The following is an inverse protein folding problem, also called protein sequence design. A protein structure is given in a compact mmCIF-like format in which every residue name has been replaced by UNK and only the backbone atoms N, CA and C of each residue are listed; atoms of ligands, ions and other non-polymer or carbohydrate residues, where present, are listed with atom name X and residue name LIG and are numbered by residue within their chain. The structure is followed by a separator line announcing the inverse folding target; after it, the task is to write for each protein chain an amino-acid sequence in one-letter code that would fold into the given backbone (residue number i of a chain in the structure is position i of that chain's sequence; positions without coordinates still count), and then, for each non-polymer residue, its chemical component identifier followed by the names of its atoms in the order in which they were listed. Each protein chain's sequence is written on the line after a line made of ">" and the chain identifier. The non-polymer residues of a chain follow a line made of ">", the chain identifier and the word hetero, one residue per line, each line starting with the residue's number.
data_IF_334588133075
#
_entry.id   IF_334588133075
#
_cell.length_a   1.000
_cell.length_b   1.000
_cell.length_c   1.000
_cell.angle_alpha   90.00
_cell.angle_beta   90.00
_cell.angle_gamma   90.00
#
_symmetry.space_group_name_H-M   'P 1'
#
loop_
_entity.id
_entity.type
_entity.pdbx_description
1 polymer ?
#
# COMPACT_ATOMS: atom_id res chain seq x y z
N UNK A 1 20.11 -15.66 9.91
CA UNK A 1 19.03 -15.12 9.96
C UNK A 1 17.70 -15.71 10.96
N UNK A 2 17.48 -15.25 11.31
CA UNK A 2 15.86 -15.76 12.74
C UNK A 2 15.07 -16.31 12.57
N UNK A 3 14.99 -16.62 10.96
CA UNK A 3 13.76 -17.65 10.35
C UNK A 3 12.54 -16.89 9.93
N UNK A 4 12.60 -15.38 10.01
CA UNK A 4 11.41 -14.85 10.08
C UNK A 4 10.97 -14.47 8.06
N UNK A 5 10.13 -14.52 7.78
CA UNK A 5 9.02 -14.08 6.37
C UNK A 5 9.61 -12.34 6.57
N UNK A 6 9.86 -11.56 5.83
CA UNK A 6 9.99 -10.33 5.94
C UNK A 6 9.24 -9.79 4.51
N UNK A 7 8.79 -8.53 4.86
CA UNK A 7 8.12 -7.62 4.19
C UNK A 7 8.14 -6.41 3.81
N UNK A 8 9.01 -5.91 2.87
CA UNK A 8 9.91 -5.13 2.78
C UNK A 8 8.52 -3.51 2.51
N UNK A 9 7.92 -2.54 3.12
CA UNK A 9 7.62 -1.58 2.09
C UNK A 9 8.36 -0.37 1.49
N UNK A 10 8.71 -0.63 0.39
CA UNK A 10 9.88 0.16 -0.30
C UNK A 10 9.43 1.65 -0.73
N UNK A 11 7.55 2.05 -0.63
CA UNK A 11 7.46 3.76 -1.27
C UNK A 11 7.12 4.42 0.25
N UNK A 12 7.62 3.39 1.40
CA UNK A 12 7.46 4.09 3.15
C UNK A 12 8.74 3.88 3.43
N UNK A 13 10.09 3.76 2.52
CA UNK A 13 11.38 3.68 2.93
C UNK A 13 12.35 4.50 1.95
N UNK A 14 12.81 5.53 2.66
CA UNK A 14 13.50 6.45 1.98
C UNK A 14 15.62 6.02 2.11
N UNK A 15 16.10 6.34 0.89
CA UNK A 15 17.15 6.48 0.95
C UNK A 15 18.05 8.10 -0.16
N UNK A 16 19.34 7.52 -0.02
CA UNK A 16 20.04 8.76 -0.79
C UNK A 16 19.54 9.04 -2.22
N UNK A 17 19.42 8.08 -3.06
CA UNK A 17 19.31 8.07 -4.75
C UNK A 17 18.68 7.05 -4.95
N UNK A 18 18.36 6.76 -6.47
CA UNK A 18 17.78 5.67 -7.36
C UNK A 18 19.08 4.44 -6.91
N UNK A 19 20.05 4.32 -7.11
CA UNK A 19 21.41 3.54 -7.13
C UNK A 19 21.53 3.02 -5.89
N UNK A 20 21.53 3.74 -4.80
CA UNK A 20 21.56 3.49 -3.24
C UNK A 20 20.24 2.33 -3.06
N UNK A 21 19.25 3.06 -3.29
CA UNK A 21 17.62 2.20 -3.24
C UNK A 21 17.73 1.02 -3.75
N UNK A 22 18.00 0.47 -4.96
CA UNK A 22 18.45 -0.46 -6.34
C UNK A 22 19.44 -1.84 -5.92
N UNK A 23 20.47 -0.82 -5.31
CA UNK A 23 21.22 -1.69 -4.83
C UNK A 23 20.70 -2.50 -3.06
N UNK A 24 19.50 -1.64 -2.03
CA UNK A 24 19.29 -2.55 -1.37
C UNK A 24 18.11 -3.07 -1.65
N UNK A 25 17.58 -2.83 -2.64
CA UNK A 25 16.64 -4.12 -2.78
C UNK A 25 16.91 -5.12 -3.42
N UNK A 26 18.13 -4.94 -3.94
CA UNK A 26 19.01 -6.60 -4.86
C UNK A 26 19.17 -7.24 -3.55
N UNK A 27 20.55 -6.51 -2.81
CA UNK A 27 20.47 -7.42 -1.37
C UNK A 27 19.19 -8.01 -0.56
N UNK A 28 18.05 -7.21 -0.50
CA UNK A 28 17.13 -8.16 0.64
C UNK A 28 16.24 -8.93 -0.16
N UNK A 29 16.01 -8.50 -1.72
CA UNK A 29 14.98 -9.86 -2.94
C UNK A 29 16.24 -11.26 -2.60
N UNK A 30 17.52 -10.92 -2.75
CA UNK A 30 18.37 -11.77 -2.82
C UNK A 30 18.66 -12.96 -1.48
N UNK A 31 17.98 -12.34 -0.20
CA UNK A 31 18.49 -12.74 0.94
C UNK A 31 16.91 -13.20 0.94
N UNK A 32 15.68 -13.59 0.20
CA UNK A 32 14.50 -13.54 0.66
C UNK A 32 13.15 -12.86 1.10
N UNK A 33 13.70 -11.90 1.47
CA UNK A 33 12.97 -10.56 1.45
C UNK A 33 11.30 -10.22 0.47
N UNK A 34 10.32 -10.17 0.48
CA UNK A 34 9.33 -9.58 -0.68
C UNK A 34 8.91 -7.91 -0.36
N UNK A 35 9.36 -7.59 -1.20
CA UNK A 35 9.42 -6.54 -1.86
C UNK A 35 7.91 -6.20 -2.31
N UNK A 36 7.52 -5.23 -1.36
CA UNK A 36 6.01 -4.55 -1.55
C UNK A 36 5.60 -2.55 -1.61
N UNK A 37 4.64 -2.57 -1.67
CA UNK A 37 4.15 -1.02 -1.80
C UNK A 37 3.41 -0.97 -0.52
N UNK A 38 2.81 0.16 0.42
CA UNK A 38 1.79 0.63 1.73
C UNK A 38 0.63 -0.41 1.01
N UNK A 39 -0.04 0.04 0.14
CA UNK A 39 -1.21 0.26 -0.47
C UNK A 39 -1.78 -1.59 -0.93
N UNK A 40 -0.46 -2.15 -1.58
CA UNK A 40 -0.44 -3.72 -1.66
C UNK A 40 -0.12 -4.25 -0.15
N UNK A 41 -0.06 -4.07 1.12
CA UNK A 41 0.13 -4.54 1.94
C UNK A 41 -0.93 -4.40 2.99
N UNK A 42 -1.49 -2.77 2.52
CA UNK A 42 -3.04 -3.02 2.88
C UNK A 42 -4.00 -3.78 2.84
N UNK A 43 -3.91 -4.07 1.15
CA UNK A 43 -4.94 -4.87 0.94
C UNK A 43 -4.65 -6.49 1.28
N UNK A 44 -3.52 -6.98 1.58
CA UNK A 44 -3.07 -8.27 1.72
C UNK A 44 -3.36 -8.39 3.09
N UNK A 45 -3.10 -7.88 4.14
CA UNK A 45 -3.99 -7.90 5.37
C UNK A 45 -5.34 -7.30 5.24
N UNK A 46 -5.75 -6.69 4.80
CA UNK A 46 -7.33 -6.57 4.97
C UNK A 46 -8.21 -7.58 3.89
N UNK A 47 -7.47 -8.14 2.95
CA UNK A 47 -8.06 -9.47 2.21
C UNK A 47 -9.71 -9.31 1.31
N UNK A 48 -10.52 -9.09 1.83
CA UNK A 48 -11.81 -9.00 1.42
C UNK A 48 -12.10 -7.82 2.08
N UNK A 49 -12.72 -6.59 0.97
CA UNK A 49 -13.35 -5.55 1.14
C UNK A 49 -14.70 -5.81 2.36
N UNK A 50 -15.48 -6.62 2.23
CA UNK A 50 -16.47 -6.60 3.24
C UNK A 50 -16.14 -6.88 4.68
N UNK A 51 -15.16 -6.63 4.46
CA UNK A 51 -14.57 -7.12 5.97
C UNK A 51 -14.83 -5.63 6.84
N UNK A 52 -14.47 -4.22 6.78
CA UNK A 52 -14.59 -3.37 6.62
C UNK A 52 -14.63 -2.28 5.56
N UNK A 53 -15.72 -1.93 4.57
CA UNK A 53 -15.85 -1.07 3.48
C UNK A 53 -15.55 0.14 3.97
N UNK A 54 -16.24 0.86 4.76
CA UNK A 54 -15.93 1.90 5.15
C UNK A 54 -14.47 2.24 6.01
N UNK A 55 -14.15 1.84 6.52
CA UNK A 55 -12.39 1.61 7.44
C UNK A 55 -11.71 1.57 6.28
N UNK A 56 -11.49 0.74 5.26
CA UNK A 56 -10.70 0.46 4.13
C UNK A 56 -10.54 1.70 3.24
N UNK A 57 -11.97 2.12 3.08
CA UNK A 57 -12.17 3.27 1.88
C UNK A 57 -11.99 4.36 2.56
N UNK A 58 -11.75 4.63 4.00
CA UNK A 58 -11.33 6.02 4.52
C UNK A 58 -9.82 5.93 4.33
N UNK A 59 -9.10 4.58 4.68
CA UNK A 59 -7.96 4.69 4.42
C UNK A 59 -7.30 5.47 2.90
N UNK A 60 -7.85 4.89 2.26
CA UNK A 60 -7.38 4.96 0.67
C UNK A 60 -7.50 6.46 0.64
N UNK A 61 -9.06 7.22 1.05
CA UNK A 61 -9.26 8.72 0.83
C UNK A 61 -8.01 9.48 1.35
N UNK A 62 -7.59 8.71 2.56
CA UNK A 62 -6.97 9.93 3.20
C UNK A 62 -5.55 9.59 2.18
N UNK A 63 -5.15 8.95 2.08
CA UNK A 63 -3.90 8.32 1.11
C UNK A 63 -3.50 8.65 0.29
N UNK A 64 -4.92 8.42 -0.83
CA UNK A 64 -5.00 8.37 -2.32
C UNK A 64 -5.81 9.52 -2.68
N UNK A 65 -5.31 10.66 -3.17
CA UNK A 65 -5.99 11.84 -3.98
C UNK A 65 -7.02 11.33 -4.88
N UNK A 66 -6.40 10.10 -5.77
CA UNK A 66 -7.47 9.88 -6.88
C UNK A 66 -8.76 9.03 -6.64
N UNK A 67 -8.55 8.43 -5.56
CA UNK A 67 -9.27 7.34 -5.07
C UNK A 67 -10.29 7.88 -4.07
N UNK A 68 -9.88 9.62 -3.02
CA UNK A 68 -10.49 10.42 -2.87
C UNK A 68 -11.50 11.05 -3.84
N UNK A 69 -11.55 11.36 -4.73
CA UNK A 69 -11.87 11.94 -5.66
C UNK A 69 -13.06 11.15 -6.14
N UNK A 70 -12.73 10.10 -6.86
CA UNK A 70 -14.09 9.11 -7.59
C UNK A 70 -14.66 8.60 -5.99
N UNK A 71 -14.73 8.44 -4.67
CA UNK A 71 -15.66 8.66 -3.95
C UNK A 71 -16.73 9.61 -3.49
N UNK A 72 -15.53 11.03 -3.91
CA UNK A 72 -16.84 12.55 -3.55
C UNK A 72 -17.73 12.54 -4.72
N UNK A 73 -16.59 11.95 -5.95
CA UNK A 73 -17.89 12.19 -7.39
C UNK A 73 -19.34 10.97 -7.17
N UNK A 74 -18.78 9.55 -6.70
CA UNK A 74 -19.63 8.53 -6.74
C UNK A 74 -20.64 8.75 -5.64
N UNK A 75 -20.28 9.53 -4.18
CA UNK A 75 -21.29 9.98 -3.46
C UNK A 75 -22.29 10.95 -3.61
N UNK A 76 -21.49 11.98 -4.76
CA UNK A 76 -22.49 13.02 -4.93
C UNK A 76 -23.36 12.91 -5.93
N UNK A 77 -23.30 11.63 -6.88
CA UNK A 77 -24.27 11.23 -7.89
C UNK A 77 -25.24 10.41 -7.46
N UNK A 78 -24.84 9.54 -6.44
CA UNK A 78 -25.52 8.57 -5.90
C UNK A 78 -26.81 9.31 -5.24
N UNK A 79 -26.69 10.75 -4.51
CA UNK A 79 -27.20 11.52 -3.27
C UNK A 79 -28.38 11.71 -3.62
N UNK A 80 -27.91 12.30 -4.94
CA UNK A 80 -29.21 12.96 -6.10
C UNK A 80 -30.16 11.91 -6.69
N UNK A 81 -30.08 10.40 -5.97
CA UNK A 81 -30.95 9.65 -6.58
C UNK A 81 -32.24 9.15 -5.83
#
# INVERSE_FOLDING_TARGET
>A
AEGFEVFVITDASGTFNELTRDAAWDRMSKAGAQLMTWFGMACELHRDWRNDIEGLGTLFSNHIPDYRNLISSYNHNTSQK
#
